data_IF_777401774696
#
_entry.id   IF_777401774696
#
_cell.length_a   1.000
_cell.length_b   1.000
_cell.length_c   1.000
_cell.angle_alpha   90.00
_cell.angle_beta   90.00
_cell.angle_gamma   90.00
#
_symmetry.space_group_name_H-M   'P 1'
#
loop_
_entity.id
_entity.type
_entity.pdbx_description
1 polymer ?
#
# COMPACT_ATOMS: atom_id res chain seq x y z
N UNK A 1 17.15 1.84 -32.84
CA UNK A 1 17.67 1.21 -31.14
C UNK A 1 16.84 1.37 -30.33
N UNK A 2 15.96 0.01 -29.59
CA UNK A 2 15.35 0.12 -28.42
C UNK A 2 16.29 0.66 -27.45
N UNK A 3 15.73 1.41 -26.83
CA UNK A 3 16.40 2.16 -25.18
C UNK A 3 16.46 0.82 -24.17
N UNK A 4 17.90 0.14 -24.14
CA UNK A 4 17.58 -0.48 -23.27
C UNK A 4 16.92 -0.28 -21.88
N UNK A 5 16.35 -0.89 -21.01
CA UNK A 5 15.65 -0.68 -20.35
C UNK A 5 16.32 -0.12 -18.70
N UNK A 6 16.53 0.82 -17.99
CA UNK A 6 17.62 0.79 -17.13
C UNK A 6 16.72 -0.01 -15.80
N UNK A 7 17.25 -0.78 -15.41
CA UNK A 7 17.30 -1.18 -13.97
C UNK A 7 17.98 -1.09 -12.88
N UNK A 8 17.12 -1.09 -11.84
CA UNK A 8 17.56 -0.93 -10.50
C UNK A 8 18.05 -2.30 -9.56
N UNK A 9 19.03 -2.26 -9.02
CA UNK A 9 19.22 -3.19 -7.89
C UNK A 9 18.54 -2.55 -6.60
N UNK A 10 17.59 -3.38 -5.90
CA UNK A 10 17.30 -3.70 -4.54
C UNK A 10 17.83 -4.54 -3.90
N UNK A 11 18.50 -3.90 -2.57
CA UNK A 11 18.42 -5.01 -1.82
C UNK A 11 16.87 -5.36 -0.83
N UNK A 12 16.68 -6.80 -0.84
CA UNK A 12 15.11 -7.08 -0.29
C UNK A 12 15.71 -7.92 0.79
N UNK A 13 15.25 -7.98 2.14
CA UNK A 13 14.84 -8.72 2.84
C UNK A 13 13.52 -9.41 3.17
N UNK A 14 13.52 -10.86 2.95
CA UNK A 14 12.52 -11.49 2.85
C UNK A 14 12.11 -12.26 4.26
N UNK A 15 11.44 -11.99 4.91
CA UNK A 15 10.63 -13.07 6.11
C UNK A 15 10.49 -14.54 5.39
N UNK A 16 10.38 -15.43 6.07
CA UNK A 16 9.67 -16.39 6.00
C UNK A 16 8.99 -17.58 7.13
N UNK A 17 7.71 -17.74 6.50
CA UNK A 17 7.04 -18.81 7.81
C UNK A 17 7.49 -19.52 8.92
N UNK A 18 8.93 -19.87 8.96
CA UNK A 18 9.96 -20.62 9.60
C UNK A 18 10.98 -19.80 9.02
N UNK A 19 12.24 -19.30 10.36
CA UNK A 19 13.44 -19.52 9.69
C UNK A 19 13.78 -17.79 10.27
N UNK A 20 15.02 -17.37 10.35
CA UNK A 20 15.74 -16.11 10.31
C UNK A 20 15.27 -15.26 8.75
N UNK A 21 15.32 -14.38 9.11
CA UNK A 21 15.03 -13.92 7.78
C UNK A 21 16.18 -13.68 6.83
N UNK A 22 16.02 -13.50 5.18
CA UNK A 22 17.38 -13.45 4.62
C UNK A 22 16.68 -12.51 4.05
N UNK A 23 18.25 -11.87 3.23
CA UNK A 23 18.54 -10.65 2.23
C UNK A 23 19.11 -11.10 1.06
N UNK A 24 18.23 -10.48 -0.04
CA UNK A 24 18.84 -10.76 -1.30
C UNK A 24 19.22 -9.40 -1.86
N UNK A 25 19.98 -9.28 -3.01
CA UNK A 25 19.78 -8.44 -4.14
C UNK A 25 19.20 -8.73 -5.55
N UNK A 26 17.97 -7.95 -5.85
CA UNK A 26 17.19 -8.32 -6.92
C UNK A 26 17.55 -6.80 -7.76
N UNK A 27 17.60 -7.15 -9.32
CA UNK A 27 17.58 -6.14 -10.07
C UNK A 27 16.16 -6.02 -10.67
N UNK A 28 15.39 -5.08 -10.86
CA UNK A 28 13.49 -4.84 -11.60
C UNK A 28 13.92 -3.38 -12.50
N UNK A 29 13.20 -3.33 -13.39
CA UNK A 29 12.80 -2.11 -13.84
C UNK A 29 12.11 -1.03 -12.95
N UNK A 30 11.68 -1.56 -11.88
CA UNK A 30 11.07 -0.70 -10.66
C UNK A 30 11.10 -1.94 -9.30
N UNK A 31 10.74 -0.81 -8.19
CA UNK A 31 11.19 -1.45 -7.00
C UNK A 31 9.98 -2.97 -7.07
N UNK A 32 8.53 -2.61 -7.09
CA UNK A 32 7.79 -4.35 -7.28
C UNK A 32 8.11 -5.22 -8.02
N UNK A 33 9.17 -4.90 -9.19
CA UNK A 33 9.51 -6.07 -10.37
C UNK A 33 10.40 -6.72 -9.16
N UNK A 34 11.70 -6.02 -8.91
CA UNK A 34 12.81 -6.46 -7.95
C UNK A 34 12.40 -7.40 -6.56
N UNK A 35 11.01 -6.95 -6.29
CA UNK A 35 10.34 -7.72 -5.04
C UNK A 35 9.71 -8.82 -5.65
N UNK A 36 9.24 -8.70 -6.37
CA UNK A 36 8.24 -10.48 -7.09
C UNK A 36 9.24 -11.12 -8.22
N UNK A 37 10.35 -10.47 -8.02
CA UNK A 37 11.59 -11.98 -8.51
C UNK A 37 12.33 -12.24 -7.24
N UNK A 38 12.01 -11.89 -6.63
CA UNK A 38 12.95 -12.32 -5.09
C UNK A 38 11.83 -13.45 -4.49
N UNK A 39 10.70 -12.32 -4.40
CA UNK A 39 9.82 -13.69 -4.02
C UNK A 39 9.07 -14.82 -4.84
N UNK A 40 9.69 -14.89 -5.57
CA UNK A 40 9.57 -15.94 -7.16
C UNK A 40 11.07 -16.77 -6.74
N UNK A 41 12.05 -15.61 -6.56
CA UNK A 41 13.15 -16.90 -6.29
C UNK A 41 13.19 -18.06 -5.03
N UNK A 42 12.47 -17.10 -3.95
CA UNK A 42 11.89 -17.96 -2.78
C UNK A 42 11.04 -18.19 -2.51
N UNK A 43 10.23 -19.36 -3.22
CA UNK A 43 9.08 -19.45 -2.40
C UNK A 43 8.70 -20.26 -1.06
N UNK A 44 7.35 -19.20 -0.79
CA UNK A 44 6.96 -18.98 0.25
C UNK A 44 7.55 -18.28 1.63
N UNK A 45 8.65 -17.89 0.99
CA UNK A 45 9.11 -16.12 1.60
C UNK A 45 8.08 -15.55 1.34
N UNK A 46 8.14 -13.49 1.71
CA UNK A 46 7.71 -12.38 1.57
C UNK A 46 8.44 -11.31 1.92
N UNK A 47 8.54 -10.50 1.24
CA UNK A 47 9.40 -8.89 1.47
C UNK A 47 8.83 -8.37 2.86
N UNK A 48 9.67 -8.02 3.57
CA UNK A 48 9.29 -7.07 5.10
C UNK A 48 10.25 -6.08 5.40
N UNK A 49 11.26 -5.71 4.19
CA UNK A 49 11.86 -4.39 4.59
C UNK A 49 12.62 -4.46 2.70
N UNK A 50 13.09 -3.41 2.14
CA UNK A 50 13.65 -2.74 1.00
C UNK A 50 14.54 -1.92 0.94
N UNK A 51 15.66 -1.51 0.48
CA UNK A 51 16.56 -0.50 0.17
C UNK A 51 17.45 -0.66 -1.16
N UNK A 52 17.75 0.40 -1.68
CA UNK A 52 18.55 0.53 -2.64
C UNK A 52 19.94 -0.09 -2.61
N UNK A 53 20.11 -1.09 -3.22
CA UNK A 53 21.44 -1.89 -3.01
C UNK A 53 22.85 -1.43 -3.03
N UNK A 54 23.72 -1.76 -2.00
CA UNK A 54 24.83 -0.26 -2.43
C UNK A 54 25.77 -1.30 -3.56
N UNK A 55 26.58 -0.54 -3.83
CA UNK A 55 27.62 -1.33 -5.13
C UNK A 55 28.54 -2.47 -4.69
N UNK A 56 28.54 -2.73 -3.43
CA UNK A 56 28.89 -3.77 -2.78
C UNK A 56 28.59 -5.25 -3.14
N UNK A 57 27.20 -4.85 -3.36
CA UNK A 57 25.91 -5.82 -3.14
C UNK A 57 25.66 -6.68 -5.05
N UNK A 58 26.01 -5.57 -5.43
CA UNK A 58 25.88 -6.11 -7.22
C UNK A 58 27.45 -6.51 -7.73
N UNK A 59 26.43 -7.52 -8.34
CA UNK A 59 27.93 -8.64 -8.83
C UNK A 59 28.91 -7.61 -10.30
N UNK A 60 29.55 -8.24 -10.01
CA UNK A 60 30.58 -7.80 -10.65
C UNK A 60 30.91 -8.22 -12.67
N UNK A 61 30.33 -8.14 -13.10
CA UNK A 61 30.40 -8.31 -14.99
C UNK A 61 29.16 -8.91 -15.19
N UNK A 62 28.25 -9.36 -14.74
CA UNK A 62 27.39 -9.75 -15.05
C UNK A 62 26.04 -8.55 -15.99
N UNK A 63 26.12 -9.05 -17.20
CA UNK A 63 25.52 -8.37 -18.19
C UNK A 63 24.07 -8.17 -17.37
N UNK A 64 22.94 -7.67 -17.49
CA UNK A 64 21.56 -8.05 -16.57
C UNK A 64 20.91 -8.11 -17.45
N UNK A 65 20.66 -9.43 -17.37
CA UNK A 65 20.07 -10.64 -17.97
C UNK A 65 18.43 -10.77 -17.11
N UNK A 66 17.80 -11.27 -17.45
CA UNK A 66 16.24 -11.28 -17.16
C UNK A 66 16.29 -11.30 -15.89
N UNK A 67 16.93 -10.98 -14.60
CA UNK A 67 16.40 -11.07 -13.03
C UNK A 67 17.82 -11.88 -12.51
N UNK A 68 18.89 -10.91 -12.24
CA UNK A 68 19.99 -11.41 -11.61
C UNK A 68 19.89 -10.88 -10.24
N UNK A 69 19.62 -12.45 -9.12
CA UNK A 69 19.69 -12.07 -7.83
C UNK A 69 20.68 -13.07 -7.09
N UNK A 70 21.23 -12.34 -6.02
CA UNK A 70 22.18 -12.61 -5.42
C UNK A 70 21.65 -12.50 -4.03
N UNK A 71 22.16 -13.85 -3.27
CA UNK A 71 22.19 -13.81 -1.81
C UNK A 71 23.12 -13.39 -1.12
N UNK A 72 22.64 -12.00 -0.16
CA UNK A 72 23.40 -10.99 0.01
C UNK A 72 24.34 -11.14 2.12
N UNK A 73 23.43 -12.11 2.67
CA UNK A 73 22.95 -12.16 3.93
C UNK A 73 21.89 -12.43 4.87
N UNK A 74 22.05 -12.55 6.07
CA UNK A 74 20.72 -12.77 6.83
C UNK A 74 20.66 -10.94 7.30
N UNK A 75 19.33 -10.63 7.24
CA UNK A 75 18.27 -9.68 7.51
C UNK A 75 18.67 -9.07 9.22
N UNK A 76 19.31 -9.48 9.81
CA UNK A 76 19.34 -9.03 11.18
C UNK A 76 17.97 -8.81 11.78
N UNK A 77 18.18 -7.68 12.66
CA UNK A 77 17.08 -7.76 13.67
C UNK A 77 15.38 -6.98 13.44
N UNK A 78 15.57 -7.33 11.49
CA UNK A 78 14.22 -7.11 10.81
C UNK A 78 13.01 -7.84 11.54
N UNK A 79 11.80 -7.16 11.45
CA UNK A 79 10.93 -7.50 12.12
C UNK A 79 10.29 -8.18 11.48
N UNK A 80 9.36 -9.51 11.48
CA UNK A 80 8.85 -10.28 10.46
C UNK A 80 7.68 -9.77 10.63
N UNK A 81 7.05 -9.25 9.43
CA UNK A 81 5.41 -8.74 9.25
C UNK A 81 5.27 -8.41 7.64
N UNK A 82 4.56 -9.47 7.67
CA UNK A 82 3.96 -9.47 6.32
C UNK A 82 3.36 -8.08 5.53
N UNK A 83 3.35 -7.31 5.26
CA UNK A 83 3.17 -5.91 5.05
C UNK A 83 2.26 -5.75 3.60
N UNK A 84 1.19 -5.23 3.70
CA UNK A 84 0.11 -4.92 2.83
C UNK A 84 1.22 -4.76 1.36
N UNK A 85 0.94 -5.34 0.17
CA UNK A 85 1.59 -4.68 -0.96
C UNK A 85 1.83 -3.37 -1.21
N UNK A 86 2.31 -2.78 -2.11
CA UNK A 86 2.62 -1.41 -2.09
C UNK A 86 3.36 -0.56 -1.16
N UNK A 87 3.78 -1.20 0.29
CA UNK A 87 4.20 -0.11 1.23
C UNK A 87 5.11 -1.36 1.57
N UNK A 88 6.66 -0.61 1.94
CA UNK A 88 7.49 -1.66 2.86
C UNK A 88 8.60 -0.44 3.72
N UNK A 89 9.20 -1.28 4.77
CA UNK A 89 9.78 0.16 5.53
C UNK A 89 11.25 -0.15 4.78
N UNK A 90 12.14 0.82 5.10
CA UNK A 90 13.20 0.97 4.97
C UNK A 90 14.42 0.07 5.55
N UNK A 91 15.24 -0.74 4.82
CA UNK A 91 15.92 -1.93 5.73
C UNK A 91 16.27 -1.32 6.82
N UNK A 92 17.04 0.02 6.66
CA UNK A 92 17.88 0.40 8.06
C UNK A 92 17.11 0.55 9.57
N UNK A 93 15.82 1.36 8.81
CA UNK A 93 15.10 1.79 9.68
C UNK A 93 14.32 0.74 9.93
N UNK A 94 14.06 -0.43 9.61
CA UNK A 94 13.20 -0.76 9.38
C UNK A 94 12.44 -1.78 10.70
N UNK A 95 13.49 -1.63 12.16
CA UNK A 95 13.36 -1.93 13.59
C UNK A 95 12.92 -1.01 14.11
N UNK A 96 12.22 -0.06 13.51
CA UNK A 96 10.99 1.08 13.88
C UNK A 96 9.75 0.57 14.07
N UNK A 97 9.91 -0.69 12.79
CA UNK A 97 8.26 -1.38 12.93
C UNK A 97 8.00 -2.64 13.54
N UNK A 98 9.21 -2.71 14.74
CA UNK A 98 8.67 -3.80 16.04
C UNK A 98 7.47 -3.47 16.62
N UNK A 99 6.91 -4.68 16.55
CA UNK A 99 5.56 -5.21 16.93
C UNK A 99 4.08 -4.70 16.01
N UNK A 100 4.89 -4.37 14.52
CA UNK A 100 3.22 -4.04 13.71
C UNK A 100 2.53 -5.49 14.03
N UNK A 101 1.65 -5.36 14.19
CA UNK A 101 0.76 -6.08 14.01
C UNK A 101 -0.96 -5.83 13.32
N UNK A 102 -1.80 -6.69 13.18
CA UNK A 102 -3.18 -6.64 12.81
C UNK A 102 -3.92 -5.94 14.21
N UNK A 103 -4.27 -4.89 14.00
CA UNK A 103 -5.28 -4.23 15.10
C UNK A 103 -5.71 -2.83 14.28
N UNK A 104 -6.81 -2.17 15.60
CA UNK A 104 -7.71 -0.98 15.51
C UNK A 104 -7.36 0.00 16.56
N UNK A 105 -7.25 1.24 16.52
CA UNK A 105 -7.30 2.05 17.54
C UNK A 105 -8.51 3.54 16.85
N UNK A 106 -9.00 4.23 18.35
CA UNK A 106 -9.02 5.38 17.81
C UNK A 106 -8.14 6.46 18.50
N UNK A 107 -7.95 7.42 16.81
CA UNK A 107 -7.24 8.19 17.05
C UNK A 107 -7.79 9.41 17.81
N UNK A 108 -6.60 9.88 18.17
CA UNK A 108 -7.28 11.87 19.50
C UNK A 108 -7.44 12.22 18.05
N UNK A 109 -8.77 13.20 17.81
CA UNK A 109 -9.48 14.27 16.88
C UNK A 109 -10.30 15.47 17.38
N UNK A 110 -10.12 16.33 17.33
CA UNK A 110 -10.80 17.72 18.09
C UNK A 110 -12.45 17.19 17.71
N UNK A 111 -12.16 17.28 16.09
CA UNK A 111 -13.89 17.71 15.71
C UNK A 111 -14.29 16.03 14.89
N UNK A 112 -13.74 15.50 15.08
CA UNK A 112 -13.93 13.88 14.32
C UNK A 112 -13.40 12.85 14.73
N UNK A 113 -14.54 11.78 14.83
CA UNK A 113 -13.77 10.35 15.40
C UNK A 113 -12.60 9.52 13.59
N UNK A 114 -12.00 9.54 14.84
CA UNK A 114 -10.63 8.98 13.85
C UNK A 114 -10.57 7.62 14.55
N UNK A 115 -10.86 6.25 13.14
CA UNK A 115 -10.57 5.29 13.89
C UNK A 115 -9.80 4.76 12.15
N UNK A 116 -8.35 4.05 12.95
CA UNK A 116 -7.41 3.71 11.90
C UNK A 116 -7.35 1.65 12.59
N UNK A 117 -7.43 1.68 11.09
CA UNK A 117 -6.93 0.01 11.64
C UNK A 117 -5.68 -0.46 10.15
N UNK A 118 -4.68 -1.40 11.01
CA UNK A 118 -4.04 -2.16 10.19
C UNK A 118 -4.38 -3.60 10.31
N UNK A 119 -3.66 -4.04 8.65
CA UNK A 119 -4.09 -5.79 8.83
C UNK A 119 -2.53 -5.76 7.93
N UNK A 120 -2.55 -7.41 8.08
CA UNK A 120 -1.55 -7.97 6.84
C UNK A 120 -1.60 -7.99 5.12
N UNK A 121 -0.95 -8.13 4.63
CA UNK A 121 -0.77 -8.20 3.06
C UNK A 121 -2.27 -9.33 2.89
N UNK A 122 -2.25 -10.47 3.58
CA UNK A 122 -2.87 -11.66 3.42
C UNK A 122 -4.63 -11.09 3.26
N UNK A 123 -5.20 -9.98 4.60
CA UNK A 123 -6.23 -9.68 4.70
C UNK A 123 -6.65 -8.30 4.25
N UNK A 124 -5.68 -7.72 3.83
CA UNK A 124 -6.17 -5.90 3.10
C UNK A 124 -7.36 -5.92 2.24
N UNK A 125 -7.53 -6.89 1.34
CA UNK A 125 -8.00 -6.99 0.70
C UNK A 125 -10.03 -7.07 1.10
N UNK A 126 -9.97 -8.28 2.05
CA UNK A 126 -10.85 -9.15 2.69
C UNK A 126 -11.32 -7.94 3.60
N UNK A 127 -10.38 -7.12 4.36
CA UNK A 127 -10.95 -5.91 5.12
C UNK A 127 -11.59 -4.77 4.45
N UNK A 128 -10.84 -4.13 3.43
CA UNK A 128 -11.61 -3.15 2.92
C UNK A 128 -12.72 -3.10 2.61
N UNK A 129 -12.92 -4.51 1.21
CA UNK A 129 -13.75 -4.68 1.03
C UNK A 129 -14.92 -5.05 1.51
N UNK A 130 -14.40 -5.87 3.17
CA UNK A 130 -15.75 -6.27 4.08
C UNK A 130 -16.16 -5.37 4.87
N UNK A 131 -15.76 -4.19 5.06
CA UNK A 131 -15.88 -2.74 5.33
C UNK A 131 -17.05 -2.13 4.13
N UNK A 132 -16.88 -2.03 3.21
CA UNK A 132 -17.35 -1.43 1.98
C UNK A 132 -18.49 -2.12 2.42
N UNK A 133 -18.81 -3.27 2.43
CA UNK A 133 -20.23 -4.24 1.82
C UNK A 133 -21.29 -4.25 3.24
N UNK A 134 -20.57 -3.80 4.30
CA UNK A 134 -21.18 -3.63 5.72
C UNK A 134 -21.54 -2.25 5.72
N UNK A 135 -21.35 -1.00 4.91
CA UNK A 135 -21.75 0.44 5.31
C UNK A 135 -23.47 0.39 4.34
N UNK A 136 -23.80 1.21 5.44
CA UNK A 136 -25.61 1.62 5.24
C UNK A 136 -25.39 2.12 3.76
N UNK A 137 -24.83 2.70 3.10
CA UNK A 137 -24.84 3.48 1.70
C UNK A 137 -23.31 3.57 1.48
N UNK A 138 -22.92 3.61 0.33
CA UNK A 138 -21.97 4.39 -0.64
C UNK A 138 -22.40 5.10 -1.24
N UNK A 139 -22.04 6.40 -2.01
CA UNK A 139 -22.50 7.07 -2.13
C UNK A 139 -21.22 7.58 -4.05
N UNK A 140 -20.11 7.24 -3.73
CA UNK A 140 -18.92 7.80 -4.53
C UNK A 140 -17.42 6.57 -4.13
N UNK A 141 -16.63 6.44 -5.12
CA UNK A 141 -15.13 6.53 -5.19
C UNK A 141 -14.26 7.51 -5.38
N UNK A 142 -13.46 7.67 -4.69
CA UNK A 142 -12.45 8.82 -4.86
C UNK A 142 -11.16 7.93 -4.85
N UNK A 143 -10.36 8.02 -6.07
CA UNK A 143 -9.26 7.73 -6.13
C UNK A 143 -8.07 9.24 -6.45
N UNK A 144 -7.16 8.92 -5.42
CA UNK A 144 -6.22 9.56 -5.58
C UNK A 144 -4.99 8.78 -6.43
N UNK A 145 -4.19 9.94 -7.20
CA UNK A 145 -2.98 9.05 -7.96
C UNK A 145 -2.24 9.88 -7.24
N UNK A 146 -1.46 9.75 -6.24
CA UNK A 146 -0.05 10.12 -5.40
C UNK A 146 0.89 10.21 -6.52
N UNK A 147 1.95 10.91 -6.21
CA UNK A 147 3.62 11.63 -7.33
C UNK A 147 4.44 10.83 -6.99
N UNK A 148 4.48 9.62 -5.82
CA UNK A 148 5.57 8.75 -6.16
C UNK A 148 5.94 8.18 -7.47
N UNK A 149 5.11 8.13 -8.43
CA UNK A 149 5.87 7.78 -10.02
C UNK A 149 6.61 8.34 -10.70
N UNK A 150 6.82 9.72 -10.18
CA UNK A 150 7.62 10.68 -11.16
C UNK A 150 8.18 11.77 -10.48
N UNK A 151 7.61 12.05 -9.00
CA UNK A 151 7.94 12.88 -7.71
C UNK A 151 7.90 14.84 -8.39
N UNK A 152 6.88 14.32 -9.02
CA UNK A 152 6.48 15.94 -9.28
C UNK A 152 5.24 16.73 -8.21
N UNK A 153 5.67 16.15 -7.02
CA UNK A 153 4.83 16.52 -6.02
C UNK A 153 3.14 16.84 -6.61
N UNK A 154 2.70 16.18 -7.22
CA UNK A 154 1.56 15.95 -8.23
C UNK A 154 0.49 14.94 -7.16
N UNK A 155 -1.06 15.44 -7.37
CA UNK A 155 -1.69 14.51 -6.91
C UNK A 155 -2.68 14.57 -7.69
N UNK A 156 -3.39 13.75 -8.61
CA UNK A 156 -4.82 13.75 -9.66
C UNK A 156 -5.66 12.45 -8.58
N UNK A 157 -7.12 13.46 -8.60
CA UNK A 157 -8.05 13.36 -7.90
C UNK A 157 -9.12 13.05 -8.78
N UNK A 158 -9.08 11.51 -8.93
CA UNK A 158 -10.30 10.95 -9.98
C UNK A 158 -11.68 10.22 -8.77
N UNK A 159 -12.77 10.44 -9.37
CA UNK A 159 -13.85 9.94 -8.63
C UNK A 159 -15.28 9.66 -9.85
N UNK A 160 -15.82 8.84 -9.01
CA UNK A 160 -17.09 7.90 -9.86
C UNK A 160 -18.07 9.35 -9.65
N UNK A 161 -19.12 8.83 -10.65
CA UNK A 161 -20.61 9.85 -10.51
C UNK A 161 -20.69 9.04 -9.28
N UNK A 162 -22.51 9.15 -8.45
CA UNK A 162 -23.10 8.77 -7.42
C UNK A 162 -23.30 7.29 -8.13
N UNK A 163 -22.80 6.29 -7.48
CA UNK A 163 -23.03 5.00 -7.72
C UNK A 163 -22.89 4.32 -6.31
N UNK A 164 -23.57 3.19 -5.98
CA UNK A 164 -23.95 2.36 -5.51
C UNK A 164 -22.62 0.85 -4.53
N UNK A 165 -22.66 0.93 -3.65
CA UNK A 165 -21.44 -0.36 -3.18
C UNK A 165 -21.24 -0.89 -3.53
N UNK A 166 -22.52 -2.14 -4.09
CA UNK A 166 -22.33 -3.12 -5.08
C UNK A 166 -21.05 -2.73 -6.51
N UNK A 167 -21.51 -1.73 -7.16
CA UNK A 167 -20.70 -1.33 -8.45
C UNK A 167 -19.05 -1.02 -7.70
N UNK A 168 -19.27 -0.35 -6.52
CA UNK A 168 -17.59 0.37 -6.00
C UNK A 168 -17.10 -1.16 -5.96
N UNK A 169 -17.71 -2.12 -5.11
CA UNK A 169 -16.86 -3.36 -4.91
C UNK A 169 -16.84 -4.29 -6.11
N UNK A 170 -17.41 -4.56 -6.95
CA UNK A 170 -17.05 -5.11 -8.30
C UNK A 170 -15.54 -4.52 -8.73
N UNK A 171 -15.81 -2.93 -8.93
CA UNK A 171 -14.83 -2.51 -9.80
C UNK A 171 -13.28 -2.46 -9.02
N UNK A 172 -13.40 -2.71 -7.41
CA UNK A 172 -12.33 -2.92 -6.69
C UNK A 172 -11.95 -4.23 -6.90
N UNK A 173 -12.88 -4.76 -6.74
CA UNK A 173 -12.41 -6.87 -6.67
C UNK A 173 -11.75 -7.30 -8.52
N UNK A 174 -12.05 -6.19 -8.92
CA UNK A 174 -11.71 -6.33 -10.70
C UNK A 174 -10.57 -6.35 -10.90
N UNK A 175 -9.82 -4.59 -9.92
CA UNK A 175 -8.94 -4.08 -10.09
C UNK A 175 -7.64 -4.04 -8.87
N UNK A 176 -8.06 -5.22 -8.20
CA UNK A 176 -7.69 -5.24 -6.81
C UNK A 176 -5.61 -4.79 -6.37
N UNK A 177 -5.13 -5.48 -7.65
CA UNK A 177 -3.91 -5.46 -7.70
C UNK A 177 -3.50 -4.00 -8.06
N UNK A 178 -4.35 -3.30 -8.65
CA UNK A 178 -3.80 -1.91 -9.48
C UNK A 178 -4.92 -1.26 -8.34
N UNK A 179 -5.72 -0.96 -7.76
CA UNK A 179 -6.66 -0.09 -6.89
C UNK A 179 -6.03 -0.78 -5.43
N UNK A 180 -5.74 -1.60 -4.56
CA UNK A 180 -5.77 -2.40 -3.60
C UNK A 180 -4.31 -2.30 -3.36
N UNK A 181 -3.56 -3.14 -4.15
CA UNK A 181 -2.16 -3.18 -4.31
C UNK A 181 -0.76 -2.04 -4.49
N UNK A 182 -1.67 -0.89 -5.32
CA UNK A 182 -0.60 0.34 -5.33
C UNK A 182 -0.42 0.99 -4.23
N UNK A 183 0.82 0.98 -3.93
CA UNK A 183 1.04 2.14 -2.96
C UNK A 183 1.28 3.68 -3.51
N UNK A 184 0.97 3.57 -4.60
CA UNK A 184 0.59 5.23 -5.14
C UNK A 184 -0.23 5.31 -5.43
N UNK A 185 -1.53 4.93 -4.56
CA UNK A 185 -2.87 4.63 -4.30
C UNK A 185 -3.60 5.26 -3.38
N UNK A 186 -4.80 5.85 -3.02
CA UNK A 186 -5.23 6.63 -1.47
C UNK A 186 -6.57 6.22 -2.38
N UNK A 187 -7.37 5.32 -1.33
CA UNK A 187 -9.22 5.13 -1.79
C UNK A 187 -9.68 5.39 -0.86
N UNK A 188 -11.33 6.73 -1.50
CA UNK A 188 -11.52 6.89 -0.15
C UNK A 188 -13.47 6.61 -0.71
N UNK A 189 -14.29 5.92 -0.06
CA UNK A 189 -15.50 5.45 -0.29
C UNK A 189 -16.13 6.24 0.92
N UNK A 190 -17.07 7.42 -0.24
CA UNK A 190 -18.35 8.32 0.66
C UNK A 190 -19.15 7.79 1.70
N UNK A 191 -19.81 8.40 2.53
CA UNK A 191 -21.00 7.91 2.85
C UNK A 191 -21.99 9.07 3.86
N UNK A 192 -21.80 9.72 2.18
CA UNK A 192 -22.78 11.02 3.07
C UNK A 192 -23.73 10.96 3.31
N UNK A 193 -24.56 10.50 4.01
CA UNK A 193 -25.72 10.31 4.89
C UNK A 193 -25.43 10.25 6.36
N UNK A 194 -24.31 9.57 6.70
CA UNK A 194 -23.46 9.85 8.10
C UNK A 194 -22.23 10.57 8.06
N UNK A 195 -22.06 11.75 7.07
CA UNK A 195 -20.90 12.65 6.80
C UNK A 195 -19.71 11.90 6.99
N UNK A 196 -19.65 10.87 6.62
CA UNK A 196 -18.24 9.89 7.19
C UNK A 196 -17.36 9.29 5.43
N UNK A 197 -16.84 8.93 5.71
CA UNK A 197 -15.51 8.65 4.88
C UNK A 197 -14.54 7.01 4.97
N UNK A 198 -14.76 5.94 4.33
CA UNK A 198 -13.99 4.60 4.42
C UNK A 198 -12.79 5.21 3.95
N UNK A 199 -11.66 5.03 4.23
CA UNK A 199 -10.26 5.15 3.55
C UNK A 199 -9.07 4.01 3.52
N UNK A 200 -9.01 4.01 2.22
CA UNK A 200 -7.52 3.12 2.31
C UNK A 200 -6.34 4.22 1.95
N UNK A 201 -5.48 4.49 3.06
CA UNK A 201 -4.15 4.88 2.96
C UNK A 201 -3.41 4.84 1.62
N UNK A 202 -2.29 5.48 1.09
CA UNK A 202 -1.03 4.72 0.37
C UNK A 202 -0.50 4.11 1.45
N UNK A 203 -0.61 4.33 2.97
CA UNK A 203 0.48 3.61 3.80
C UNK A 203 -0.65 2.41 4.21
N UNK A 204 -1.49 1.39 3.29
CA UNK A 204 -2.55 0.43 3.54
C UNK A 204 -2.92 0.44 4.95
N UNK A 205 -3.20 1.54 5.57
CA UNK A 205 -3.97 1.49 6.32
C UNK A 205 -5.29 1.98 6.10
N UNK A 206 -6.54 1.11 6.82
CA UNK A 206 -7.84 1.26 6.76
C UNK A 206 -8.83 2.21 7.65
N UNK A 207 -8.90 3.87 7.61
CA UNK A 207 -9.19 4.70 7.93
C UNK A 207 -10.70 5.08 8.39
N UNK A 208 -11.86 5.00 8.99
CA UNK A 208 -13.13 5.63 8.88
C UNK A 208 -12.95 6.99 9.71
N UNK A 209 -13.40 8.28 8.97
CA UNK A 209 -13.37 9.55 9.63
C UNK A 209 -15.03 9.67 9.06
N UNK A 210 -15.69 9.82 10.60
CA UNK A 210 -16.97 10.66 10.72
C UNK A 210 -16.45 11.78 11.48
N UNK A 211 -17.93 12.57 11.47
CA UNK A 211 -18.26 13.82 12.55
C UNK A 211 -19.13 13.07 13.57
N UNK A 212 -19.39 13.42 14.32
CA UNK A 212 -20.11 13.29 15.76
C UNK A 212 -19.87 11.76 15.99
N UNK A 213 -19.11 10.66 16.22
CA UNK A 213 -19.10 9.38 16.55
C UNK A 213 -20.20 8.80 15.49
N UNK A 214 -20.57 9.22 14.32
CA UNK A 214 -21.85 7.99 13.67
C UNK A 214 -21.48 6.74 13.25
N UNK A 215 -22.16 5.78 13.35
CA UNK A 215 -21.30 4.52 13.24
C UNK A 215 -20.13 3.88 14.19
N UNK A 216 -19.75 4.43 15.10
CA UNK A 216 -18.71 4.16 15.95
C UNK A 216 -18.70 2.60 16.33
N UNK A 217 -19.82 2.19 17.07
CA UNK A 217 -19.94 0.69 17.30
C UNK A 217 -20.04 -0.35 16.58
N UNK A 218 -20.81 0.18 15.13
CA UNK A 218 -20.91 -0.65 14.02
C UNK A 218 -19.59 -0.84 13.91
N UNK A 219 -18.85 0.08 13.30
CA UNK A 219 -17.26 -0.04 12.50
C UNK A 219 -16.52 -0.88 13.61
N UNK A 220 -16.73 -0.42 14.92
CA UNK A 220 -15.98 -1.36 16.22
C UNK A 220 -16.21 -3.04 16.22
N UNK A 221 -17.05 -3.13 15.28
CA UNK A 221 -18.11 -4.68 16.04
C UNK A 221 -17.46 -5.01 14.43
N UNK A 222 -17.59 -4.78 13.24
CA UNK A 222 -17.09 -4.73 11.72
C UNK A 222 -15.83 -5.20 11.41
N UNK A 223 -14.71 -4.31 12.19
CA UNK A 223 -13.76 -4.74 12.47
C UNK A 223 -13.47 -6.34 13.07
N UNK A 224 -13.93 -6.34 14.37
CA UNK A 224 -13.79 -7.60 15.15
C UNK A 224 -14.13 -8.83 14.01
N UNK A 225 -15.11 -8.83 13.62
CA UNK A 225 -15.83 -9.62 12.77
C UNK A 225 -15.22 -10.19 11.27
N UNK A 226 -13.94 -8.75 11.33
CA UNK A 226 -13.54 -9.12 10.09
C UNK A 226 -11.72 -9.38 10.68
N UNK A 227 -12.09 -9.71 12.13
CA UNK A 227 -10.22 -10.16 12.21
C UNK A 227 -9.13 -9.05 12.71
N UNK A 228 -9.58 -8.31 12.96
CA UNK A 228 -9.15 -6.93 13.35
C UNK A 228 -9.21 -6.81 14.88
N UNK A 229 -8.32 -6.84 15.74
CA UNK A 229 -8.81 -6.88 17.37
C UNK A 229 -8.62 -5.25 17.68
N UNK A 230 -9.35 -4.79 18.60
CA UNK A 230 -8.60 -3.62 18.88
C UNK A 230 -7.71 -3.73 19.99
N UNK A 231 -6.78 -2.70 19.53
CA UNK A 231 -5.65 -2.53 20.47
C UNK A 231 -5.13 -1.12 21.04
N UNK A 232 -4.31 -1.30 22.05
CA UNK A 232 -3.88 0.23 22.58
C UNK A 232 -3.05 0.96 21.84
N UNK A 233 -1.97 -0.09 21.03
CA UNK A 233 -0.96 1.02 20.23
C UNK A 233 -1.22 0.32 18.95
N UNK A 234 -0.97 1.10 17.61
CA UNK A 234 -1.12 0.69 16.45
C UNK A 234 0.57 0.86 15.79
N UNK A 235 1.69 -0.04 15.43
CA UNK A 235 2.60 0.44 15.06
C UNK A 235 2.41 -0.25 13.63
N UNK A 236 2.53 1.30 12.40
CA UNK A 236 2.08 1.53 10.93
C UNK A 236 3.52 1.46 10.58
N UNK A 237 3.67 1.37 9.07
CA UNK A 237 4.84 1.55 7.97
C UNK A 237 5.12 3.01 8.51
N UNK A 238 4.57 3.88 8.82
CA UNK A 238 4.60 4.91 8.35
C UNK A 238 5.95 5.30 10.24
N UNK A 239 5.14 4.44 11.00
CA UNK A 239 6.76 5.01 12.35
C UNK A 239 8.37 4.24 12.14
N UNK A 240 8.70 4.00 10.69
CA UNK A 240 9.99 3.91 9.93
C UNK A 240 9.83 4.74 8.86
N UNK A 241 10.92 5.14 8.38
CA UNK A 241 11.37 5.13 6.74
C UNK A 241 10.84 4.11 5.94
N UNK A 242 10.31 4.74 4.98
CA UNK A 242 9.70 3.70 4.01
C UNK A 242 9.51 3.82 2.19
N UNK A 243 9.06 3.11 2.10
CA UNK A 243 9.50 3.08 0.20
C UNK A 243 7.23 2.60 -0.12
N UNK A 244 6.95 3.67 -1.04
CA UNK A 244 5.64 2.85 -1.49
C UNK A 244 6.21 2.55 -3.05
N UNK A 245 5.48 1.59 -3.14
CA UNK A 245 5.84 0.95 -4.62
C UNK A 245 4.94 0.22 -5.47
N UNK A 246 4.72 0.13 -7.03
CA UNK A 246 3.44 -0.71 -7.36
C UNK A 246 3.75 -2.48 -7.84
N UNK A 247 3.16 -2.71 -7.47
CA UNK A 247 3.23 -4.01 -8.18
C UNK A 247 3.90 -4.50 -9.23
N UNK A 248 4.46 -5.24 -9.50
CA UNK A 248 5.22 -5.80 -10.93
C UNK A 248 4.26 -5.44 -12.15
N UNK A 249 2.68 -5.99 -12.03
CA UNK A 249 1.45 -6.15 -12.70
C UNK A 249 0.92 -5.19 -13.07
N UNK A 250 1.24 -4.07 -12.21
CA UNK A 250 0.28 -2.64 -12.28
C UNK A 250 0.76 -1.89 -13.27
N UNK A 251 -0.46 -1.14 -14.03
CA UNK A 251 0.28 -0.21 -15.23
C UNK A 251 1.00 0.86 -14.46
N UNK A 252 1.64 2.04 -15.27
CA UNK A 252 2.35 3.03 -15.41
C UNK A 252 0.72 4.57 -14.60
N UNK A 253 1.74 5.66 -14.72
CA UNK A 253 0.55 6.21 -14.42
C UNK A 253 -0.75 6.65 -15.35
N UNK A 254 -0.09 6.96 -16.43
CA UNK A 254 -0.86 7.30 -18.17
C UNK A 254 -2.05 6.08 -18.17
N UNK A 255 -0.86 4.82 -18.24
CA UNK A 255 -2.21 4.17 -18.29
C UNK A 255 -3.27 3.44 -17.23
N UNK A 256 -2.80 4.04 -15.84
CA UNK A 256 -4.15 4.00 -14.88
C UNK A 256 -4.85 4.55 -14.95
N UNK A 257 -4.59 5.88 -15.40
CA UNK A 257 -5.25 7.18 -16.04
C UNK A 257 -6.29 6.64 -16.80
N UNK A 258 -5.68 6.51 -18.00
CA UNK A 258 -7.08 5.55 -19.31
C UNK A 258 -7.41 4.68 -18.43
N UNK A 259 -7.16 4.03 -17.76
CA UNK A 259 -7.81 2.69 -17.27
C UNK A 259 -9.18 3.11 -16.35
N UNK A 260 -8.55 4.28 -15.19
CA UNK A 260 -9.97 4.97 -14.60
C UNK A 260 -11.07 5.67 -15.15
N UNK A 261 -10.32 6.14 -16.29
CA UNK A 261 -11.50 6.87 -17.31
C UNK A 261 -12.67 5.96 -17.81
N UNK A 262 -11.79 5.01 -18.58
CA UNK A 262 -12.88 3.74 -18.71
C UNK A 262 -13.73 2.57 -17.47
N UNK A 263 -13.55 3.47 -16.68
CA UNK A 263 -13.99 2.54 -15.18
C UNK A 263 -14.74 3.50 -15.25
N UNK A 264 -14.97 4.95 -15.57
CA UNK A 264 -16.08 6.21 -15.85
C UNK A 264 -15.82 6.69 -14.83
N UNK A 265 -14.65 6.66 -13.94
CA UNK A 265 -13.91 7.83 -13.27
C UNK A 265 -13.84 9.49 -13.97
N UNK A 266 -13.84 10.56 -13.33
CA UNK A 266 -13.62 11.56 -13.81
C UNK A 266 -12.63 12.39 -12.71
N UNK A 267 -11.25 13.06 -14.00
CA UNK A 267 -10.52 13.63 -12.85
C UNK A 267 -10.72 14.78 -12.79
N UNK A 268 -10.89 15.07 -11.44
CA UNK A 268 -12.03 16.31 -10.86
C UNK A 268 -10.93 17.41 -10.16
N UNK A 269 -9.70 16.76 -10.31
CA UNK A 269 -8.90 18.08 -9.30
C UNK A 269 -7.06 17.32 -9.54
N UNK A 270 -6.32 18.06 -9.68
CA UNK A 270 -5.18 18.08 -9.82
C UNK A 270 -4.42 18.70 -8.64
N UNK A 271 -4.17 18.19 -7.65
CA UNK A 271 -3.47 19.17 -6.13
C UNK A 271 -1.35 18.60 -6.79
N UNK A 272 -1.10 20.11 -6.50
CA UNK A 272 0.14 20.01 -6.06
C UNK A 272 0.54 20.44 -4.58
N UNK A 273 1.76 19.83 -4.54
CA UNK A 273 2.52 20.27 -3.03
C UNK A 273 3.10 21.56 -3.28
N UNK A 274 2.19 22.04 -1.99
CA UNK A 274 3.05 23.40 -1.94
C UNK A 274 4.41 23.29 -1.73
N UNK A 275 5.09 23.62 -2.44
CA UNK A 275 6.72 24.57 -2.79
C UNK A 275 6.67 25.02 -1.65
N UNK A 276 7.35 24.56 -0.30
CA UNK A 276 7.64 25.35 0.86
C UNK A 276 8.55 26.44 0.17
N UNK A 277 8.27 27.58 -0.01
CA UNK A 277 9.12 28.74 -0.22
C UNK A 277 9.58 28.89 1.06
N UNK A 278 11.20 28.53 0.97
CA UNK A 278 11.99 29.01 1.95
C UNK A 278 11.96 30.76 2.54
#
# INVERSE_FOLDING_TARGET
MPRGVTRTWYRIALGHARGAPTVVAAAGEHMGAAIAAAEHHAPGSFAIAVDLAPESDIPLGESLGKSAIVQVGAAGDVPVFHWPVGVLPQLPGAAGTRGARRGWIVRPHAELLVIEAQTDAEHLTDLFLGMIERLPSADNLEVRVQDHFEDTGRTDVWLTSRVDARRILRLLDDHDVELLGNGHLELSVYVRAHKATLRLTEHKTVVWLATEGALQADVARWLGELGVPRAETLVTVKDAPHFHYRPAASRDRKKLGEELYRQRLRRVDTLRARTASG
#
